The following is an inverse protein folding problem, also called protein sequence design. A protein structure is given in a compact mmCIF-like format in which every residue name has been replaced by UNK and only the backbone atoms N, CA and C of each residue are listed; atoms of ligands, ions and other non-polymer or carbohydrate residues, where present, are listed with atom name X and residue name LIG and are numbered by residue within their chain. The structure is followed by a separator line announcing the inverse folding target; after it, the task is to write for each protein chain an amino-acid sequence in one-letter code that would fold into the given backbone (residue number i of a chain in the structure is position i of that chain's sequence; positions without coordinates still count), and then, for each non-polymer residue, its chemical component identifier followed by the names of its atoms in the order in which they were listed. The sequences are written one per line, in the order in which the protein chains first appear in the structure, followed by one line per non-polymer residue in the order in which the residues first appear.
data_IF_793127733703
#
_entry.id   IF_793127733703
#
_cell.length_a   1.000
_cell.length_b   1.000
_cell.length_c   1.000
_cell.angle_alpha   90.00
_cell.angle_beta   90.00
_cell.angle_gamma   90.00
#
_symmetry.space_group_name_H-M   'P 1'
#
loop_
_entity.id
_entity.type
_entity.pdbx_description
1 polymer ?
#
# COMPACT_ATOMS: atom_id res chain seq x y z
N UNK A 1 20.12 -4.37 3.26
CA UNK A 1 18.78 -4.81 4.18
C UNK A 1 17.68 -4.42 2.90
N UNK A 2 16.41 -4.79 2.46
CA UNK A 2 15.35 -4.17 1.55
C UNK A 2 14.84 -3.38 2.77
N UNK A 3 13.89 -3.73 3.96
CA UNK A 3 13.71 -2.75 4.52
C UNK A 3 14.44 -2.35 6.14
N UNK A 4 14.15 -1.70 6.45
CA UNK A 4 15.25 -0.89 7.79
C UNK A 4 15.10 -1.88 8.78
N UNK A 5 15.80 -2.42 9.26
CA UNK A 5 15.89 -3.37 10.85
C UNK A 5 15.38 -3.35 11.61
N UNK A 6 14.97 -1.43 12.04
CA UNK A 6 14.16 -1.04 12.84
C UNK A 6 12.83 -1.92 12.95
N UNK A 7 12.33 -1.57 11.32
CA UNK A 7 10.86 -2.13 10.79
C UNK A 7 11.10 -3.21 11.17
N UNK A 8 12.10 -4.07 10.59
CA UNK A 8 11.77 -5.58 10.70
C UNK A 8 11.98 -6.18 12.16
N UNK A 9 12.52 -5.48 13.15
CA UNK A 9 12.57 -5.76 14.42
C UNK A 9 11.39 -5.61 15.39
N UNK A 10 10.66 -4.22 14.98
CA UNK A 10 9.33 -3.91 15.82
C UNK A 10 8.11 -4.95 14.64
N UNK A 11 8.42 -5.22 13.88
CA UNK A 11 6.95 -5.89 13.05
C UNK A 11 7.46 -7.31 13.60
N UNK A 12 8.86 -8.35 13.88
CA UNK A 12 8.36 -9.69 14.08
C UNK A 12 8.65 -9.53 15.50
N UNK A 13 8.69 -8.46 16.32
CA UNK A 13 8.37 -8.69 17.82
C UNK A 13 6.73 -8.61 17.84
N UNK A 14 5.77 -7.89 17.35
CA UNK A 14 4.64 -7.53 17.41
C UNK A 14 4.01 -8.62 16.76
N UNK A 15 4.58 -9.63 15.72
CA UNK A 15 4.17 -10.95 15.41
C UNK A 15 4.45 -11.79 16.64
N UNK A 16 5.98 -11.73 17.04
CA UNK A 16 5.83 -12.99 18.06
C UNK A 16 4.89 -12.66 19.46
N UNK A 17 4.55 -11.46 19.68
CA UNK A 17 3.95 -11.11 20.75
C UNK A 17 2.26 -11.56 20.90
N UNK A 18 1.98 -11.25 19.35
CA UNK A 18 0.58 -11.45 19.38
C UNK A 18 0.36 -13.16 18.94
N UNK A 19 1.06 -13.91 18.69
CA UNK A 19 0.86 -15.75 18.46
C UNK A 19 1.53 -15.96 20.03
N UNK A 20 2.12 -15.36 20.68
CA UNK A 20 2.08 -15.86 22.06
C UNK A 20 0.96 -15.53 23.30
N UNK A 21 0.23 -14.53 22.54
CA UNK A 21 -1.09 -14.24 23.00
C UNK A 21 -2.46 -15.29 22.73
N UNK A 22 -1.94 -15.78 21.80
CA UNK A 22 -3.05 -16.53 20.96
C UNK A 22 -3.93 -15.69 20.24
N UNK A 23 -2.93 -14.71 19.72
CA UNK A 23 -4.03 -13.24 19.14
C UNK A 23 -4.07 -14.02 17.31
N UNK A 24 -5.08 -14.05 16.57
CA UNK A 24 -5.14 -14.98 15.60
C UNK A 24 -5.31 -13.68 14.22
N UNK A 25 -6.11 -12.76 14.61
CA UNK A 25 -6.52 -11.72 13.60
C UNK A 25 -6.12 -10.46 14.60
N UNK A 26 -4.77 -9.72 14.02
CA UNK A 26 -3.91 -8.83 14.52
C UNK A 26 -3.78 -7.55 12.84
N UNK A 27 -3.84 -6.93 13.27
CA UNK A 27 -3.16 -5.72 11.97
C UNK A 27 -1.82 -5.66 11.55
N UNK A 28 -0.90 -5.50 10.78
CA UNK A 28 0.00 -5.02 10.38
C UNK A 28 0.50 -3.88 10.11
N UNK A 29 -0.72 -3.03 9.47
CA UNK A 29 -0.53 -1.97 8.62
C UNK A 29 -2.09 -1.16 9.01
N UNK A 30 -2.37 -0.24 9.27
CA UNK A 30 -3.38 0.87 9.46
C UNK A 30 -3.23 1.51 8.20
N UNK A 31 -3.97 1.78 7.76
CA UNK A 31 -4.58 2.37 6.17
C UNK A 31 -5.24 3.36 6.79
N UNK A 32 -4.67 4.76 6.83
CA UNK A 32 -5.46 5.82 7.04
C UNK A 32 -5.79 7.21 6.44
N UNK A 33 -6.77 7.24 6.10
CA UNK A 33 -7.33 8.31 4.69
C UNK A 33 -8.26 9.66 5.83
N UNK A 34 -6.91 10.37 5.58
CA UNK A 34 -7.43 11.80 6.52
C UNK A 34 -8.46 12.48 5.64
N UNK A 35 -8.50 12.41 4.12
CA UNK A 35 -9.35 13.37 3.29
C UNK A 35 -9.43 12.18 2.31
N UNK A 36 -10.56 12.12 1.42
CA UNK A 36 -10.32 11.54 0.36
C UNK A 36 -10.80 12.70 -0.90
N UNK A 37 -10.12 13.85 -0.75
CA UNK A 37 -9.96 15.23 -1.52
C UNK A 37 -8.59 14.51 -2.31
N UNK A 38 -8.53 15.03 -3.67
CA UNK A 38 -7.03 14.77 -4.21
C UNK A 38 -7.35 15.55 -5.30
N UNK A 39 -5.85 16.38 -5.98
CA UNK A 39 -5.67 16.83 -6.95
C UNK A 39 -5.54 16.66 -8.38
N UNK A 40 -6.38 15.07 -8.35
CA UNK A 40 -6.22 14.32 -9.68
C UNK A 40 -7.58 12.92 -9.84
N UNK A 41 -7.64 12.89 -11.28
CA UNK A 41 -8.94 11.90 -11.38
C UNK A 41 -8.50 10.67 -12.23
N UNK A 42 -7.61 9.74 -11.60
CA UNK A 42 -7.13 8.82 -12.61
C UNK A 42 -8.04 7.69 -13.03
N UNK A 43 -7.79 7.29 -14.08
CA UNK A 43 -8.77 6.34 -14.63
C UNK A 43 -9.26 5.14 -13.60
N UNK A 44 -8.05 4.88 -13.30
CA UNK A 44 -8.06 3.40 -12.33
C UNK A 44 -8.99 3.78 -10.80
N UNK A 45 -9.13 4.83 -10.44
CA UNK A 45 -9.19 5.29 -8.72
C UNK A 45 -10.33 5.10 -8.55
N UNK A 46 -10.77 4.22 -7.39
CA UNK A 46 -11.98 3.78 -7.10
C UNK A 46 -12.63 4.80 -5.88
N UNK A 47 -10.95 5.34 -5.42
CA UNK A 47 -11.58 6.23 -4.33
C UNK A 47 -12.22 7.31 -4.77
N UNK A 48 -12.16 8.02 -5.42
CA UNK A 48 -12.51 9.54 -5.74
C UNK A 48 -13.86 9.24 -6.20
N UNK A 49 -14.52 8.16 -6.65
CA UNK A 49 -15.69 7.46 -7.25
C UNK A 49 -16.62 6.96 -6.24
N UNK A 50 -15.84 6.49 -5.67
CA UNK A 50 -16.57 5.70 -4.25
C UNK A 50 -17.20 6.50 -3.43
N UNK A 51 -16.31 7.66 -2.97
CA UNK A 51 -16.86 9.01 -1.96
C UNK A 51 -16.84 10.02 -2.27
N UNK A 52 -17.60 10.48 -4.06
CA UNK A 52 -17.66 11.42 -4.25
C UNK A 52 -18.77 12.52 -4.05
N UNK A 53 -19.82 11.86 -3.55
CA UNK A 53 -20.70 12.57 -2.23
C UNK A 53 -19.96 13.37 -0.81
N UNK A 54 -18.68 12.69 -0.53
CA UNK A 54 -18.21 13.14 0.73
C UNK A 54 -16.67 13.52 0.24
N UNK A 55 -16.37 13.82 -0.92
CA UNK A 55 -14.89 14.02 -1.30
C UNK A 55 -14.23 15.03 -0.54
N UNK A 56 -15.09 16.30 -0.31
CA UNK A 56 -14.48 17.03 0.95
C UNK A 56 -14.55 17.09 2.39
N UNK A 57 -15.32 15.89 2.94
CA UNK A 57 -15.20 15.35 4.26
C UNK A 57 -13.46 15.44 4.63
N UNK A 58 -12.91 15.91 5.47
CA UNK A 58 -11.59 15.57 5.89
C UNK A 58 -11.80 15.07 7.68
N UNK A 59 -11.23 14.11 8.44
CA UNK A 59 -11.12 13.72 9.77
C UNK A 59 -10.21 15.24 10.62
N UNK A 60 -10.62 15.24 11.73
CA UNK A 60 -9.65 16.43 12.38
C UNK A 60 -8.55 15.76 12.92
N UNK A 61 -7.33 15.96 12.96
CA UNK A 61 -6.34 15.73 14.07
C UNK A 61 -6.21 14.84 14.67
N UNK A 62 -7.01 15.20 15.80
CA UNK A 62 -7.59 14.06 16.81
C UNK A 62 -8.17 12.91 16.23
N UNK A 63 -9.22 12.98 15.48
CA UNK A 63 -9.89 11.80 15.05
C UNK A 63 -9.01 11.22 14.31
N UNK A 64 -7.87 11.30 13.35
CA UNK A 64 -6.17 10.79 12.84
C UNK A 64 -5.79 9.67 14.06
N UNK A 65 -5.30 11.03 14.94
CA UNK A 65 -4.07 10.57 15.76
C UNK A 65 -4.74 9.20 16.65
N UNK A 66 -6.96 9.65 17.64
CA UNK A 66 -7.09 8.04 18.27
C UNK A 66 -7.29 6.91 17.28
N UNK A 67 -7.40 7.33 15.97
CA UNK A 67 -7.42 6.09 15.14
C UNK A 67 -6.37 5.60 15.52
N UNK A 68 -4.89 6.30 15.35
CA UNK A 68 -3.52 5.44 15.52
C UNK A 68 -3.53 5.13 16.72
N UNK A 69 -4.23 5.18 18.03
CA UNK A 69 -3.98 4.74 19.31
C UNK A 69 -5.03 3.77 19.65
N UNK A 70 -5.89 3.53 18.56
CA UNK A 70 -6.64 2.52 18.65
C UNK A 70 -6.41 1.64 17.96
N UNK A 71 -5.57 2.01 16.72
CA UNK A 71 -5.22 0.72 16.28
C UNK A 71 -3.73 -0.04 16.62
N UNK A 72 -3.68 -1.74 16.90
CA UNK A 72 -2.31 -1.95 17.32
C UNK A 72 -1.21 -1.93 16.14
N UNK A 73 -1.53 -1.64 15.07
CA UNK A 73 -0.82 -1.96 13.78
C UNK A 73 0.55 -0.68 14.18
N UNK A 74 2.36 -1.91 13.80
CA UNK A 74 3.08 -1.29 13.87
C UNK A 74 3.62 0.11 12.43
N UNK A 75 2.66 -0.36 11.82
CA UNK A 75 3.19 0.71 10.80
C UNK A 75 1.33 1.39 10.20
N UNK A 76 1.49 2.82 9.88
CA UNK A 76 0.25 3.50 9.75
C UNK A 76 0.96 3.90 8.07
N UNK A 77 0.04 3.55 7.22
CA UNK A 77 0.32 3.52 5.54
C UNK A 77 -0.65 5.27 5.68
N UNK A 78 -0.44 6.59 5.34
CA UNK A 78 -0.83 7.75 5.25
C UNK A 78 -1.52 7.70 3.78
N UNK A 79 -2.42 7.90 3.63
CA UNK A 79 -3.01 7.77 2.08
C UNK A 79 -4.40 8.46 1.87
N UNK A 80 -5.45 8.23 1.17
CA UNK A 80 -6.52 8.49 0.83
C UNK A 80 -6.96 8.94 -0.54
N UNK A 81 -7.14 10.33 -0.93
CA UNK A 81 -6.60 11.19 -1.98
C UNK A 81 -5.42 11.34 -2.28
N UNK A 82 -5.27 12.61 -2.00
CA UNK A 82 -3.69 13.16 -1.65
C UNK A 82 -3.56 14.02 -0.81
N UNK A 83 -2.68 12.97 0.01
CA UNK A 83 -2.37 13.23 1.99
C UNK A 83 -1.80 15.12 2.09
N UNK A 84 -0.91 15.26 0.64
CA UNK A 84 -0.38 16.76 0.82
C UNK A 84 -1.66 18.02 0.82
N UNK A 85 -3.11 17.28 0.61
CA UNK A 85 -4.14 17.97 0.18
C UNK A 85 -4.70 18.30 1.81
N UNK A 86 -4.08 17.29 2.90
CA UNK A 86 -4.88 17.92 4.20
C UNK A 86 -4.77 18.89 4.98
N UNK A 87 -4.88 19.24 5.98
CA UNK A 87 -4.08 20.80 6.38
C UNK A 87 -2.89 20.34 7.38
N UNK A 88 -3.55 19.75 8.13
CA UNK A 88 -2.70 19.05 9.25
C UNK A 88 -1.54 17.93 9.02
N UNK A 89 -1.25 17.64 7.68
CA UNK A 89 -0.43 16.62 7.11
C UNK A 89 0.76 16.26 8.05
N UNK A 90 1.38 17.53 8.27
CA UNK A 90 3.03 17.72 8.38
C UNK A 90 3.00 17.03 10.24
N UNK A 91 1.98 17.53 11.01
CA UNK A 91 1.36 17.27 12.22
C UNK A 91 1.31 16.00 12.67
N UNK A 92 0.57 15.36 11.86
CA UNK A 92 -0.57 14.12 11.63
C UNK A 92 1.37 13.28 11.64
N UNK A 93 2.09 13.41 10.40
CA UNK A 93 3.44 12.70 10.47
C UNK A 93 4.25 12.85 11.60
N UNK A 94 4.43 13.95 12.20
CA UNK A 94 4.86 14.00 12.91
C UNK A 94 4.38 13.45 14.75
N UNK A 95 3.37 13.68 15.07
CA UNK A 95 2.42 13.25 16.01
C UNK A 95 2.64 11.52 16.00
N UNK A 96 2.16 11.12 14.62
CA UNK A 96 2.44 9.09 14.13
C UNK A 96 4.03 8.93 14.80
N UNK A 97 4.76 9.28 14.25
CA UNK A 97 6.27 9.15 14.83
C UNK A 97 6.89 9.20 15.98
N UNK A 98 6.23 10.09 16.59
CA UNK A 98 6.34 10.63 18.56
C UNK A 98 5.28 9.08 19.22
N UNK A 99 4.90 8.17 18.55
CA UNK A 99 3.94 7.05 18.86
C UNK A 99 5.15 6.11 18.47
N UNK A 100 6.41 6.03 17.90
CA UNK A 100 6.98 4.68 17.33
C UNK A 100 6.37 4.08 16.41
N UNK A 101 5.42 4.94 15.75
CA UNK A 101 5.07 4.03 14.19
C UNK A 101 6.03 4.16 13.14
N UNK A 102 5.99 3.36 12.53
CA UNK A 102 6.53 3.43 11.05
C UNK A 102 5.26 3.86 10.22
N UNK A 103 5.87 4.89 8.95
CA UNK A 103 4.82 5.67 8.23
C UNK A 103 5.43 5.52 7.03
N UNK A 104 4.47 4.87 5.62
CA UNK A 104 4.54 4.96 4.72
C UNK A 104 3.43 6.43 4.06
N UNK A 105 3.94 7.11 3.17
CA UNK A 105 3.54 8.04 2.92
C UNK A 105 3.33 8.11 1.87
N UNK A 106 1.83 7.72 1.15
CA UNK A 106 1.65 7.59 -0.37
C UNK A 106 1.12 8.68 -1.25
N UNK A 107 1.67 9.47 -2.15
CA UNK A 107 1.61 10.51 -2.76
C UNK A 107 1.56 10.77 -4.31
N UNK A 108 0.71 10.65 -5.07
CA UNK A 108 0.84 11.21 -6.44
C UNK A 108 2.40 11.76 -6.90
N UNK A 109 3.31 12.47 -5.88
CA UNK A 109 4.04 13.62 -5.99
C UNK A 109 3.72 14.85 -6.52
N UNK A 110 2.98 15.40 -6.97
CA UNK A 110 2.69 16.75 -7.40
C UNK A 110 3.04 17.59 -6.61
N UNK A 111 2.74 17.44 -5.26
CA UNK A 111 2.88 18.49 -3.93
C UNK A 111 4.61 18.03 -3.35
N UNK A 112 5.20 17.12 -3.36
CA UNK A 112 6.05 16.35 -2.74
C UNK A 112 7.22 17.35 -3.08
N UNK A 113 7.83 18.25 -3.76
CA UNK A 113 8.67 19.17 -3.78
C UNK A 113 8.60 19.96 -2.53
N UNK A 114 7.25 20.46 -2.70
CA UNK A 114 6.99 21.71 -1.93
C UNK A 114 6.90 21.36 -0.14
N UNK A 115 6.30 19.79 -0.25
CA UNK A 115 6.41 19.43 1.26
C UNK A 115 7.38 19.16 1.72
N UNK A 116 8.41 18.55 0.62
CA UNK A 116 10.10 18.69 1.20
C UNK A 116 10.63 19.48 2.04
N UNK A 117 10.34 20.67 1.95
CA UNK A 117 10.75 22.03 2.68
C UNK A 117 10.07 22.41 3.85
N UNK A 118 9.36 21.17 4.74
CA UNK A 118 8.45 21.73 5.58
C UNK A 118 8.75 20.37 6.50
N UNK A 119 9.55 19.36 5.72
CA UNK A 119 9.80 17.43 6.44
C UNK A 119 11.41 17.62 6.43
N UNK A 120 11.69 16.81 7.45
CA UNK A 120 13.02 16.81 7.58
C UNK A 120 12.61 14.86 7.53
N UNK A 121 14.09 14.04 6.80
CA UNK A 121 14.20 12.45 7.09
C UNK A 121 13.95 12.01 8.67
N UNK A 122 13.28 10.69 8.91
CA UNK A 122 13.30 9.91 9.98
C UNK A 122 12.96 8.52 9.37
N UNK A 123 14.23 7.81 10.50
CA UNK A 123 14.44 6.33 10.00
C UNK A 123 13.13 5.43 9.65
N UNK A 124 12.14 6.09 10.76
CA UNK A 124 10.58 5.53 10.74
C UNK A 124 9.66 5.95 9.52
N UNK A 125 10.21 7.01 8.05
CA UNK A 125 9.35 7.71 7.64
C UNK A 125 9.85 7.18 6.23
N UNK A 126 8.91 6.77 5.57
CA UNK A 126 8.72 6.02 4.07
C UNK A 126 8.09 7.04 3.13
N UNK A 127 8.38 7.93 1.96
CA UNK A 127 7.69 8.70 1.00
C UNK A 127 7.30 6.98 -0.41
N UNK A 128 6.21 7.02 -0.42
CA UNK A 128 5.66 5.96 -1.66
C UNK A 128 5.11 6.79 -2.17
N UNK A 129 6.30 6.88 -3.44
CA UNK A 129 4.93 7.58 -4.65
C UNK A 129 4.87 6.54 -5.70
N UNK A 130 3.52 7.26 -6.35
CA UNK A 130 2.80 6.33 -7.45
C UNK A 130 3.27 6.46 -8.63
N UNK A 131 3.74 5.53 -9.42
CA UNK A 131 4.21 5.30 -10.76
C UNK A 131 4.01 4.35 -11.39
N UNK A 132 2.95 4.51 -12.94
CA UNK A 132 2.53 3.28 -13.55
C UNK A 132 2.94 2.62 -14.81
N UNK A 133 3.88 4.05 -15.01
CA UNK A 133 4.78 3.44 -16.56
C UNK A 133 5.69 4.86 -16.91
N UNK A 134 5.95 4.58 -18.05
CA UNK A 134 6.95 6.26 -18.29
C UNK A 134 6.00 7.37 -18.42
N UNK A 135 6.93 8.31 -18.95
CA UNK A 135 5.95 9.58 -19.19
C UNK A 135 4.88 9.26 -20.03
N UNK A 136 4.55 9.05 -20.80
CA UNK A 136 3.27 8.83 -21.87
C UNK A 136 2.46 8.09 -21.29
N UNK A 137 2.99 6.81 -20.46
CA UNK A 137 1.54 5.87 -19.99
C UNK A 137 1.40 6.67 -18.33
N UNK A 138 2.39 7.08 -17.57
CA UNK A 138 1.91 7.69 -16.45
C UNK A 138 1.02 9.12 -16.54
N UNK A 139 1.38 9.62 -17.35
CA UNK A 139 0.86 10.42 -17.28
C UNK A 139 -0.75 10.51 -18.24
N UNK A 140 -1.06 9.79 -18.99
CA UNK A 140 -2.93 9.37 -19.41
C UNK A 140 -3.28 8.48 -18.63
N UNK A 141 -2.61 7.57 -17.49
CA UNK A 141 -3.26 6.68 -16.54
C UNK A 141 -3.88 7.88 -15.05
N UNK A 142 -2.64 8.92 -14.86
CA UNK A 142 -3.67 10.13 -14.06
C UNK A 142 -3.87 11.08 -15.01
N UNK A 143 -4.85 11.43 -16.05
CA UNK A 143 -4.96 12.11 -16.60
C UNK A 143 -4.41 13.32 -16.78
N UNK A 144 -3.47 13.40 -16.57
CA UNK A 144 -2.44 14.29 -16.65
C UNK A 144 -1.48 14.80 -17.24
N UNK A 145 -0.94 15.52 -17.77
CA UNK A 145 0.06 15.65 -18.41
C UNK A 145 1.41 16.50 -17.33
N UNK A 146 2.44 16.25 -17.49
CA UNK A 146 3.44 16.44 -16.41
C UNK A 146 3.91 15.59 -15.30
N UNK A 147 2.77 15.20 -15.04
CA UNK A 147 2.86 14.32 -13.35
C UNK A 147 4.01 13.28 -13.20
N UNK A 148 4.76 12.79 -14.14
CA UNK A 148 5.71 11.74 -14.37
C UNK A 148 7.13 12.66 -13.95
N UNK A 149 7.27 13.55 -15.15
CA UNK A 149 8.34 14.33 -14.52
C UNK A 149 8.41 15.50 -13.32
N UNK A 150 6.92 15.75 -12.49
CA UNK A 150 7.06 16.43 -11.24
C UNK A 150 7.09 15.36 -10.14
N UNK A 151 6.43 13.88 -10.43
CA UNK A 151 7.35 12.71 -9.54
C UNK A 151 8.58 12.19 -9.71
N UNK A 152 9.48 12.54 -10.83
CA UNK A 152 10.74 12.06 -10.72
C UNK A 152 11.52 13.32 -9.83
N UNK A 153 11.31 14.07 -9.98
CA UNK A 153 11.75 15.78 -9.70
C UNK A 153 11.43 15.63 -8.23
N UNK A 154 10.29 15.51 -7.80
CA UNK A 154 10.08 15.04 -6.00
C UNK A 154 11.37 13.88 -5.47
N UNK A 155 11.14 12.68 -6.60
CA UNK A 155 12.25 11.81 -5.68
C UNK A 155 13.70 12.06 -5.89
N UNK A 156 13.95 12.99 -6.53
CA UNK A 156 15.39 13.05 -6.92
C UNK A 156 15.88 14.11 -5.51
N UNK A 157 14.77 15.25 -5.23
CA UNK A 157 14.74 15.76 -4.22
C UNK A 157 14.50 14.96 -2.80
N UNK A 158 13.68 14.32 -2.97
CA UNK A 158 13.81 13.36 -1.57
C UNK A 158 14.89 12.67 -1.30
N UNK A 159 15.49 12.03 -2.17
CA UNK A 159 16.76 11.34 -2.12
C UNK A 159 17.74 12.07 -1.66
N UNK A 160 17.89 13.44 -2.35
CA UNK A 160 19.31 14.40 -2.22
C UNK A 160 19.10 14.80 -1.20
N UNK A 161 18.08 14.94 -0.05
CA UNK A 161 17.70 15.02 1.46
C UNK A 161 17.55 14.18 2.55
N UNK A 162 18.23 12.90 1.45
CA UNK A 162 18.31 11.57 2.46
C UNK A 162 16.94 10.56 3.46
N UNK A 163 15.59 10.59 2.26
CA UNK A 163 14.72 10.47 2.46
C UNK A 163 14.39 8.91 2.13
N UNK A 164 14.02 8.13 2.72
CA UNK A 164 14.22 6.75 2.26
C UNK A 164 12.62 7.15 1.22
N UNK A 165 12.32 6.64 0.07
CA UNK A 165 11.65 6.48 -0.82
C UNK A 165 11.70 5.40 -1.83
N UNK A 166 10.17 4.91 -1.65
CA UNK A 166 9.81 3.65 -2.46
C UNK A 166 8.51 4.47 -3.82
N UNK A 167 8.46 3.17 -4.19
CA UNK A 167 7.51 2.95 -5.25
C UNK A 167 6.26 2.55 -5.22
N UNK A 168 5.14 2.97 -5.99
CA UNK A 168 4.17 1.89 -6.54
C UNK A 168 3.49 2.10 -7.79
N UNK A 169 3.93 0.99 -8.27
CA UNK A 169 3.59 0.56 -9.49
C UNK A 169 2.31 -0.89 -9.73
N UNK A 170 1.07 -0.06 -10.17
CA UNK A 170 0.01 -0.95 -10.37
C UNK A 170 0.32 -1.66 -11.83
N UNK A 171 0.17 -2.48 -12.08
CA UNK A 171 0.03 -3.24 -13.48
C UNK A 171 -1.74 -3.73 -13.62
N UNK A 172 -2.26 -3.02 -15.08
CA UNK A 172 -3.01 -3.24 -15.57
C UNK A 172 -2.87 -3.83 -16.74
N UNK A 173 -3.99 -3.76 -17.32
CA UNK A 173 -4.77 -4.84 -18.09
C UNK A 173 -3.43 -4.67 -19.65
N UNK A 174 -3.12 -3.19 -19.81
CA UNK A 174 -2.95 -2.50 -21.30
C UNK A 174 -1.27 -2.46 -20.76
N UNK A 175 -0.93 -2.14 -19.32
CA UNK A 175 0.51 -2.34 -19.39
C UNK A 175 1.55 -2.89 -19.80
N UNK A 176 2.66 -2.10 -20.29
CA UNK A 176 3.63 -3.10 -21.22
C UNK A 176 4.68 -2.99 -20.32
N UNK A 177 5.11 -4.61 -20.04
CA UNK A 177 6.02 -5.05 -19.20
C UNK A 177 7.81 -4.65 -19.91
N UNK A 178 7.72 -4.23 -20.82
CA UNK A 178 9.00 -3.42 -21.51
C UNK A 178 9.40 -1.98 -20.75
N UNK A 179 7.98 -1.65 -21.10
CA UNK A 179 8.02 -0.08 -20.78
C UNK A 179 8.45 0.00 -18.81
N UNK A 180 7.81 -1.07 -18.05
CA UNK A 180 7.75 -1.02 -16.83
C UNK A 180 9.39 -1.66 -16.43
N UNK A 181 9.72 -2.25 -16.96
CA UNK A 181 11.70 -2.86 -17.00
C UNK A 181 11.98 -1.46 -17.35
N UNK A 182 11.82 -1.08 -18.08
CA UNK A 182 12.24 0.78 -18.25
C UNK A 182 12.23 1.46 -17.13
N UNK A 183 10.88 1.86 -16.41
CA UNK A 183 10.57 2.42 -15.27
C UNK A 183 11.61 1.80 -14.40
N UNK A 184 11.09 0.63 -13.81
CA UNK A 184 12.29 -0.30 -12.91
C UNK A 184 13.49 0.39 -12.59
N UNK A 185 13.66 0.67 -14.07
CA UNK A 185 15.66 0.55 -14.32
C UNK A 185 15.99 2.14 -13.78
N UNK A 186 14.97 2.88 -14.50
CA UNK A 186 15.02 4.31 -13.75
C UNK A 186 15.42 4.79 -12.30
N UNK A 187 14.00 3.95 -11.89
CA UNK A 187 14.24 4.10 -10.53
C UNK A 187 15.34 3.58 -9.98
N UNK A 188 16.11 3.24 -10.02
CA UNK A 188 17.56 2.04 -9.56
C UNK A 188 18.45 3.21 -9.66
N UNK A 189 18.46 3.69 -10.81
CA UNK A 189 19.36 4.87 -11.19
C UNK A 189 19.04 6.02 -10.27
N UNK A 190 17.71 6.24 -9.96
CA UNK A 190 17.48 7.21 -9.07
C UNK A 190 17.68 6.97 -7.40
N UNK A 191 17.83 5.62 -7.18
CA UNK A 191 18.06 5.16 -5.56
C UNK A 191 17.32 5.00 -4.92
N UNK A 192 16.15 4.79 -5.73
CA UNK A 192 14.74 4.50 -4.67
C UNK A 192 14.95 2.96 -3.47
N UNK A 193 14.71 2.76 -2.36
CA UNK A 193 14.74 2.22 -1.67
C UNK A 193 14.26 0.45 -1.65
N UNK A 194 13.02 0.73 -2.60
CA UNK A 194 12.20 -0.15 -3.37
C UNK A 194 11.10 -0.01 -3.91
N UNK A 195 10.67 -1.46 -4.68
CA UNK A 195 9.65 -1.08 -5.49
C UNK A 195 8.57 -1.83 -5.13
N UNK A 196 7.68 -0.85 -5.15
CA UNK A 196 6.45 -1.50 -4.76
C UNK A 196 5.81 -2.42 -6.10
N UNK A 197 4.57 -3.88 -5.96
CA UNK A 197 4.12 -4.01 -7.03
C UNK A 197 3.17 -4.52 -7.10
N UNK A 198 1.70 -4.31 -7.82
CA UNK A 198 0.36 -5.06 -7.55
C UNK A 198 -0.67 -5.28 -9.04
N UNK A 199 -1.55 -5.92 -8.78
CA UNK A 199 -2.28 -5.81 -10.07
C UNK A 199 -3.43 -4.61 -9.67
N UNK A 200 -3.62 -4.19 -10.41
CA UNK A 200 -4.97 -3.12 -10.25
C UNK A 200 -6.14 -4.26 -9.60
N UNK A 201 -7.16 -3.63 -8.92
CA UNK A 201 -8.19 -4.03 -8.33
C UNK A 201 -9.60 -3.13 -9.00
N UNK A 202 -10.40 -4.31 -9.71
CA UNK A 202 -11.90 -3.76 -10.43
C UNK A 202 -12.76 -3.34 -8.83
N UNK A 203 -13.22 -1.64 -8.78
CA UNK A 203 -13.72 -0.91 -8.07
C UNK A 203 -14.57 -1.48 -9.01
N UNK A 204 -15.96 -1.56 -8.11
CA UNK A 204 -17.44 -1.05 -8.65
C UNK A 204 -17.63 0.00 -9.09
N UNK A 205 -17.25 0.97 -8.97
CA UNK A 205 -17.16 2.33 -9.18
C UNK A 205 -16.34 2.61 -10.52
N UNK A 206 -15.57 1.87 -10.89
CA UNK A 206 -14.83 1.71 -12.32
C UNK A 206 -14.49 1.01 -13.25
N UNK A 207 -14.44 0.95 -14.57
CA UNK A 207 -15.10 0.35 -15.49
C UNK A 207 -14.40 -0.89 -15.69
N UNK A 208 -14.54 -2.14 -16.07
CA UNK A 208 -14.36 -3.37 -16.02
C UNK A 208 -12.80 -3.56 -16.77
N UNK A 209 -12.48 -2.85 -17.81
CA UNK A 209 -11.92 -2.84 -19.29
C UNK A 209 -10.57 -2.73 -18.98
N UNK A 210 -10.27 -2.02 -17.53
CA UNK A 210 -8.34 -1.22 -16.85
C UNK A 210 -8.06 -2.63 -16.66
N UNK A 211 -8.62 -3.93 -15.75
CA UNK A 211 -8.31 -4.68 -14.64
C UNK A 211 -7.98 -5.91 -15.40
N UNK A 212 -6.89 -6.64 -14.52
CA UNK A 212 -6.61 -8.25 -15.12
C UNK A 212 -7.53 -9.26 -14.55
N UNK A 213 -8.02 -10.32 -15.00
CA UNK A 213 -8.48 -11.20 -14.49
C UNK A 213 -7.41 -12.41 -13.80
N UNK A 214 -7.90 -12.62 -12.53
CA UNK A 214 -6.58 -14.07 -12.17
C UNK A 214 -5.79 -14.45 -12.99
N UNK A 215 -5.99 -15.01 -14.20
CA UNK A 215 -5.54 -15.75 -15.05
C UNK A 215 -4.43 -14.49 -15.54
N UNK A 216 -4.67 -13.37 -15.99
CA UNK A 216 -3.83 -13.04 -16.65
C UNK A 216 -3.17 -12.10 -15.88
N UNK A 217 -3.49 -11.85 -14.43
CA UNK A 217 -2.32 -11.52 -13.31
C UNK A 217 -1.69 -13.12 -13.27
N UNK A 218 -1.98 -14.08 -12.98
CA UNK A 218 -0.78 -15.17 -13.02
C UNK A 218 0.24 -15.16 -14.06
N UNK A 219 -0.21 -14.84 -15.42
CA UNK A 219 0.65 -14.95 -16.72
C UNK A 219 1.81 -13.55 -16.98
N UNK A 220 0.99 -12.31 -16.24
CA UNK A 220 2.01 -11.33 -16.22
C UNK A 220 2.60 -11.17 -15.41
N UNK A 221 2.73 -11.28 -14.13
CA UNK A 221 3.55 -11.25 -13.10
C UNK A 221 4.45 -12.99 -12.98
N UNK A 222 4.37 -13.92 -13.90
CA UNK A 222 5.55 -14.78 -14.47
C UNK A 222 6.85 -13.92 -14.56
N UNK A 223 6.34 -12.69 -15.65
CA UNK A 223 7.92 -11.95 -15.71
C UNK A 223 8.25 -10.91 -14.70
N UNK A 224 7.14 -10.24 -14.10
CA UNK A 224 6.90 -9.25 -13.08
C UNK A 224 8.16 -9.92 -11.83
N UNK A 225 7.77 -11.70 -12.06
CA UNK A 225 8.66 -12.24 -10.85
C UNK A 225 10.07 -12.31 -11.36
N UNK A 226 10.49 -12.71 -12.46
CA UNK A 226 12.11 -12.38 -13.36
C UNK A 226 12.23 -10.91 -13.21
N UNK A 227 11.83 -10.07 -12.93
CA UNK A 227 11.77 -9.18 -12.44
C UNK A 227 12.64 -8.71 -11.28
N UNK A 228 11.73 -9.03 -10.34
CA UNK A 228 12.41 -9.09 -8.73
C UNK A 228 13.36 -9.60 -8.22
N UNK A 229 14.65 -10.82 -9.33
CA UNK A 229 15.52 -11.00 -9.02
C UNK A 229 16.97 -9.66 -9.61
N UNK A 230 16.00 -8.51 -10.61
CA UNK A 230 16.75 -7.72 -10.99
C UNK A 230 16.66 -6.41 -9.79
N UNK A 231 15.77 -6.54 -10.10
CA UNK A 231 15.07 -5.05 -9.19
C UNK A 231 15.01 -5.32 -7.73
N UNK A 232 14.94 -3.99 -7.07
CA UNK A 232 15.14 -4.19 -5.62
C UNK A 232 13.48 -4.02 -5.38
N UNK A 233 12.63 -5.02 -4.96
CA UNK A 233 11.40 -5.06 -5.01
C UNK A 233 10.90 -5.24 -3.30
N UNK A 234 10.24 -4.51 -3.00
CA UNK A 234 9.49 -4.26 -1.28
C UNK A 234 8.46 -5.36 -1.52
N UNK A 235 7.96 -5.84 -2.46
CA UNK A 235 7.33 -7.05 -2.30
C UNK A 235 7.38 -7.91 -2.39
N UNK A 236 6.82 -9.40 -1.36
CA UNK A 236 7.35 -10.17 -0.93
C UNK A 236 7.94 -11.43 -1.92
N UNK A 237 8.68 -12.34 -1.88
CA UNK A 237 8.87 -13.58 -3.11
C UNK A 237 7.38 -13.66 -2.72
N UNK A 238 7.31 -14.45 -1.84
CA UNK A 238 5.63 -15.18 -1.61
C UNK A 238 4.59 -14.65 -2.12
N UNK A 239 4.58 -13.36 -1.85
CA UNK A 239 3.31 -12.42 -2.68
C UNK A 239 3.63 -13.03 -4.05
N UNK A 240 4.68 -12.58 -4.58
CA UNK A 240 5.35 -12.65 -6.21
C UNK A 240 4.88 -14.24 -6.80
N UNK A 241 4.96 -14.91 -6.09
CA UNK A 241 4.96 -16.52 -5.91
C UNK A 241 3.46 -16.78 -6.48
N UNK A 242 2.44 -16.25 -5.38
CA UNK A 242 0.82 -16.18 -5.29
C UNK A 242 0.60 -15.64 -6.75
N UNK A 243 1.08 -14.12 -7.20
CA UNK A 243 0.25 -13.63 -7.91
C UNK A 243 1.06 -14.55 -9.40
N UNK A 244 2.06 -14.87 -8.92
CA UNK A 244 2.35 -15.85 -10.52
C UNK A 244 1.38 -17.13 -10.31
N UNK A 245 0.94 -17.56 -9.89
CA UNK A 245 0.31 -19.12 -9.30
C UNK A 245 0.82 -20.20 -8.94
N UNK A 246 2.46 -19.86 -8.39
CA UNK A 246 3.01 -21.03 -7.67
C UNK A 246 2.49 -21.38 -6.31
N UNK A 247 1.79 -20.14 -5.89
CA UNK A 247 1.44 -20.72 -4.35
C UNK A 247 0.00 -20.12 -4.14
N UNK A 248 -0.78 -20.68 -3.30
CA UNK A 248 -1.86 -20.35 -2.75
C UNK A 248 -1.55 -19.52 -0.79
N UNK A 249 -2.43 -18.50 -1.07
CA UNK A 249 -2.21 -17.46 0.11
C UNK A 249 -4.12 -17.24 0.28
N UNK A 250 -4.67 -17.45 1.57
CA UNK A 250 -5.45 -16.86 1.96
C UNK A 250 -5.72 -15.56 2.07
N UNK A 251 -6.81 -14.78 2.12
CA UNK A 251 -6.74 -13.37 2.30
C UNK A 251 -7.33 -13.28 3.96
N UNK A 252 -6.29 -11.58 4.35
CA UNK A 252 -6.10 -11.86 5.95
C UNK A 252 -6.71 -10.58 5.62
N UNK A 253 -8.08 -9.93 5.50
CA UNK A 253 -8.74 -8.56 5.62
C UNK A 253 -8.39 -7.58 6.92
N UNK A 254 -8.10 -7.99 7.87
CA UNK A 254 -7.97 -7.62 9.10
C UNK A 254 -6.53 -7.64 9.25
N UNK A 255 -6.08 -7.54 8.16
CA UNK A 255 -4.40 -7.19 8.27
C UNK A 255 -4.34 -5.88 7.71
N UNK A 256 -4.68 -5.65 7.14
CA UNK A 256 -4.86 -3.68 6.83
C UNK A 256 -6.33 -3.23 6.77
N UNK A 257 -6.45 -2.90 8.03
CA UNK A 257 -8.06 -1.75 8.79
C UNK A 257 -7.56 -0.84 7.88
N UNK A 258 -8.66 -0.23 7.70
CA UNK A 258 -9.05 1.37 6.98
C UNK A 258 -9.96 2.16 8.34
N UNK A 259 -9.19 3.16 8.09
CA UNK A 259 -10.01 4.99 8.85
C UNK A 259 -10.19 5.73 7.77
N UNK A 260 -11.28 5.76 7.84
CA UNK A 260 -11.51 7.03 6.72
C UNK A 260 -12.01 8.21 7.09
N UNK A 261 -13.04 9.32 6.65
CA UNK A 261 -13.73 10.29 7.06
C UNK A 261 -15.00 9.94 7.26
N UNK A 262 -15.74 8.08 7.17
CA UNK A 262 -16.88 8.06 7.07
C UNK A 262 -16.73 7.20 8.67
N UNK A 263 -15.75 6.38 9.07
CA UNK A 263 -15.32 5.69 10.13
C UNK A 263 -14.19 4.41 9.81
N UNK A 264 -14.47 3.20 10.61
CA UNK A 264 -13.39 2.13 10.32
C UNK A 264 -14.07 1.45 9.02
N UNK A 265 -13.59 1.19 7.95
CA UNK A 265 -14.33 0.89 6.88
C UNK A 265 -14.50 -0.91 7.17
N UNK A 266 -14.91 -1.92 6.52
CA UNK A 266 -15.68 -3.13 6.79
C UNK A 266 -15.81 -3.48 5.08
N UNK A 267 -15.52 -4.81 4.85
CA UNK A 267 -14.60 -5.81 5.28
C UNK A 267 -13.11 -5.49 5.52
N UNK A 268 -12.58 -4.57 4.28
CA UNK A 268 -11.41 -4.49 3.93
C UNK A 268 -11.05 -2.91 3.27
N UNK A 269 -9.91 -2.72 2.86
CA UNK A 269 -9.33 -1.73 2.24
C UNK A 269 -10.35 -1.18 0.74
N UNK A 270 -10.65 -2.29 -0.06
CA UNK A 270 -11.36 -2.34 -1.47
C UNK A 270 -12.90 -2.33 -1.48
N UNK A 271 -13.41 -3.16 -0.09
CA UNK A 271 -14.84 -3.28 -0.34
C UNK A 271 -15.22 -2.45 1.20
N UNK A 272 -16.07 -2.31 0.60
CA UNK A 272 -17.18 -1.25 1.51
C UNK A 272 -18.51 -1.67 1.65
N UNK A 273 -18.93 -2.62 2.82
CA UNK A 273 -19.96 -2.96 3.68
C UNK A 273 -20.39 -2.06 4.33
N UNK A 274 -19.67 -1.83 5.61
CA UNK A 274 -19.78 -1.04 6.53
C UNK A 274 -19.10 -0.36 6.98
N UNK A 275 -19.19 0.92 7.75
CA UNK A 275 -17.88 1.80 8.57
C UNK A 275 -18.84 1.85 10.05
N UNK A 276 -17.55 1.92 11.10
CA UNK A 276 -17.31 1.42 12.03
C UNK A 276 -17.18 2.74 13.16
N UNK A 277 -17.36 3.06 14.03
CA UNK A 277 -17.44 4.07 15.14
C UNK A 277 -15.80 3.84 15.62
N UNK A 278 -15.32 2.36 15.72
CA UNK A 278 -14.12 2.39 16.60
C UNK A 278 -13.77 0.57 16.33
N UNK A 279 -12.43 1.47 16.13
CA UNK A 279 -11.79 -0.22 15.93
C UNK A 279 -12.03 -1.79 16.30
N UNK A 280 -12.30 -1.19 17.80
CA UNK A 280 -13.03 -2.51 18.29
C UNK A 280 -14.28 -3.45 17.77
N UNK A 281 -15.25 -2.30 17.20
CA UNK A 281 -16.41 -2.59 16.77
C UNK A 281 -16.05 -3.22 15.54
N UNK A 282 -15.55 -3.11 14.89
CA UNK A 282 -14.78 -3.86 13.84
C UNK A 282 -14.37 -4.59 13.36
N UNK A 283 -13.60 -4.73 14.53
CA UNK A 283 -12.67 -6.34 14.69
C UNK A 283 -13.67 -7.66 15.15
N UNK A 284 -14.62 -6.99 16.01
CA UNK A 284 -15.35 -7.77 16.41
C UNK A 284 -17.23 -7.70 16.05
N UNK A 285 -17.53 -7.11 14.75
CA UNK A 285 -18.75 -7.47 14.58
C UNK A 285 -18.91 -7.84 13.22
N UNK A 286 -17.44 -7.77 12.55
CA UNK A 286 -17.40 -7.96 11.23
C UNK A 286 -17.34 -9.33 11.24
N UNK A 287 -18.42 -10.14 10.39
CA UNK A 287 -18.36 -11.65 9.77
C UNK A 287 -17.14 -11.35 9.09
N UNK A 288 -15.62 -11.62 9.58
CA UNK A 288 -15.06 -12.15 8.35
C UNK A 288 -14.67 -13.50 7.56
N UNK A 289 -16.16 -14.64 7.92
CA UNK A 289 -16.18 -15.92 7.62
C UNK A 289 -16.46 -15.31 5.88
N UNK A 290 -17.37 -14.48 5.92
CA UNK A 290 -18.66 -13.96 4.69
C UNK A 290 -17.37 -14.03 3.57
N UNK A 291 -15.73 -13.39 3.80
CA UNK A 291 -15.04 -12.49 2.85
C UNK A 291 -13.87 -13.43 2.05
N UNK A 292 -13.87 -13.30 1.24
CA UNK A 292 -12.63 -13.78 0.51
C UNK A 292 -12.70 -14.30 -1.12
N UNK A 293 -11.79 -15.20 -1.81
CA UNK A 293 -12.37 -16.45 -2.96
C UNK A 293 -13.32 -17.12 -2.29
N UNK A 294 -13.99 -17.56 -3.26
CA UNK A 294 -15.07 -18.71 -2.84
C UNK A 294 -16.39 -18.37 -2.10
N UNK A 295 -16.01 -17.20 -1.32
CA UNK A 295 -17.08 -16.92 -0.54
C UNK A 295 -17.55 -15.45 -0.71
N UNK A 296 -17.29 -14.54 -1.53
CA UNK A 296 -17.63 -13.16 -1.95
C UNK A 296 -17.36 -12.89 -3.26
N UNK A 297 -18.19 -12.53 -4.22
CA UNK A 297 -18.23 -12.40 -5.80
C UNK A 297 -16.76 -11.12 -5.86
N UNK A 298 -17.28 -10.53 -5.15
CA UNK A 298 -16.25 -9.38 -5.14
C UNK A 298 -14.68 -9.63 -4.71
N UNK A 299 -14.65 -10.62 -4.54
CA UNK A 299 -13.21 -11.42 -3.94
C UNK A 299 -12.58 -12.19 -5.20
N UNK A 300 -13.47 -12.65 -6.26
CA UNK A 300 -12.94 -13.90 -6.88
C UNK A 300 -11.82 -13.37 -7.76
N UNK A 301 -11.58 -12.29 -8.45
CA UNK A 301 -10.37 -11.75 -8.73
C UNK A 301 -9.47 -11.28 -8.52
N UNK A 302 -9.38 -10.63 -6.70
CA UNK A 302 -8.57 -9.71 -5.89
C UNK A 302 -7.46 -10.76 -5.97
N UNK A 303 -6.16 -10.22 -5.78
CA UNK A 303 -5.20 -11.10 -5.67
C UNK A 303 -4.01 -9.60 -5.14
N UNK A 304 -4.87 -8.02 -4.59
CA UNK A 304 -4.83 -7.40 -4.12
C UNK A 304 -3.20 -7.71 -2.75
N UNK A 305 -2.30 -6.59 -2.15
CA UNK A 305 -0.99 -6.67 -1.56
C UNK A 305 -2.06 -6.11 -0.44
N UNK A 306 -2.88 -5.89 -0.41
CA UNK A 306 -3.21 -5.50 1.32
C UNK A 306 -4.38 -6.18 1.74
N UNK A 307 -4.34 -7.66 1.34
CA UNK A 307 -4.66 -8.82 2.30
C UNK A 307 -3.80 -9.75 1.76
N UNK A 308 -3.28 -9.59 0.90
CA UNK A 308 -2.20 -11.03 0.61
C UNK A 308 -0.65 -10.96 1.08
N UNK A 309 -0.12 -9.64 0.98
CA UNK A 309 0.99 -9.15 2.24
C UNK A 309 1.08 -9.55 3.47
N UNK A 310 0.20 -9.43 4.43
CA UNK A 310 -0.23 -9.84 5.82
C UNK A 310 -0.45 -11.40 6.04
N UNK A 311 -1.35 -11.64 4.86
CA UNK A 311 -1.15 -13.47 4.64
C UNK A 311 0.30 -14.14 4.88
N UNK A 312 1.07 -13.62 4.16
CA UNK A 312 2.42 -14.19 3.87
C UNK A 312 3.48 -14.03 5.22
N UNK A 313 2.78 -13.00 6.28
CA UNK A 313 3.55 -12.78 7.88
C UNK A 313 2.71 -14.57 8.50
N UNK A 314 1.77 -14.59 8.56
CA UNK A 314 0.64 -16.08 8.78
C UNK A 314 1.29 -16.92 8.02
N UNK A 315 1.86 -17.06 7.06
CA UNK A 315 2.37 -18.44 6.38
C UNK A 315 3.90 -19.01 6.53
N UNK A 316 4.64 -17.57 6.61
CA UNK A 316 6.07 -18.41 6.70
C UNK A 316 6.63 -18.59 8.16
N UNK A 317 5.76 -18.54 8.86
CA UNK A 317 6.49 -19.11 10.39
C UNK A 317 5.87 -20.66 10.37
N UNK A 318 4.85 -21.36 9.36
CA UNK A 318 5.04 -22.80 9.05
C UNK A 318 6.10 -23.04 8.23
N UNK A 319 6.31 -22.66 7.50
CA UNK A 319 8.23 -23.63 6.94
C UNK A 319 9.52 -22.88 6.70
N UNK A 320 10.50 -23.81 7.45
CA UNK A 320 11.60 -23.18 7.94
C UNK A 320 12.60 -22.75 6.14
N UNK A 321 12.04 -23.37 5.36
CA UNK A 321 12.43 -22.83 4.16
C UNK A 321 11.93 -21.34 3.54
N UNK A 322 10.64 -21.23 3.73
CA UNK A 322 10.13 -20.07 3.46
C UNK A 322 10.81 -18.68 4.27
N UNK A 323 10.85 -18.93 6.07
CA UNK A 323 11.66 -18.21 7.03
C UNK A 323 13.05 -17.77 5.87
N UNK A 324 13.65 -18.94 5.70
CA UNK A 324 15.23 -18.52 4.98
C UNK A 324 14.80 -17.86 3.76
N UNK A 325 13.84 -17.88 2.86
CA UNK A 325 14.09 -17.53 2.10
C UNK A 325 13.91 -15.83 2.04
N UNK A 326 13.17 -15.56 3.23
CA UNK A 326 12.30 -14.06 3.24
C UNK A 326 13.60 -13.31 4.43
N UNK A 327 14.70 -14.11 4.62
CA UNK A 327 15.58 -13.39 5.88
C UNK A 327 16.71 -13.13 4.56
N UNK A 328 16.72 -14.43 3.46
CA UNK A 328 18.10 -14.07 2.22
C UNK A 328 17.33 -12.86 1.27
N UNK A 329 16.27 -13.22 0.94
CA UNK A 329 15.15 -11.63 0.00
C UNK A 329 15.81 -10.53 1.07
N UNK A 330 15.20 -10.46 2.28
CA UNK A 330 15.89 -9.51 2.97
C UNK A 330 17.20 -8.47 3.18
N UNK A 331 18.23 -9.24 3.30
CA UNK A 331 19.19 -8.99 2.98
C UNK A 331 20.07 -8.84 2.18
N UNK A 332 19.04 -9.22 0.88
CA UNK A 332 19.94 -8.54 -0.81
C UNK A 332 19.71 -7.35 -1.40
#
# INVERSE_FOLDING_TARGET
MRFPWRLNYDLTKYIIVNKMKGIDKYPLVLMLEPTHLCNLACSGCGRIREYADTIKEMMSLEECLKSVDECPAPVVTITGGEPFLYPHVLELIEKVLERGKHIYFCTNALLLEKGLDSMCPHPNFTINVHLDGMEETHDRILERKGTFKTAIAGIRKAKALGFRVCTNTTIFKETDLVEIDMLFSLLTDLNVDGILVAPGFGYEAVGEKLFLERREIERKFEEVYEMSKRFRFYSTPMYLKFLKGERKLECTPWGNPTRNTQGWKAPCYLITDDHYPSYREMMEKTDWSKYGVGRDERCAQCMMHCGFEPSVVAEVGKSWKDILEMIVWNMT
#
